data_IF_896112995999
#
_entry.id   IF_896112995999
#
_cell.length_a   1.000
_cell.length_b   1.000
_cell.length_c   1.000
_cell.angle_alpha   90.00
_cell.angle_beta   90.00
_cell.angle_gamma   90.00
#
_symmetry.space_group_name_H-M   'P 1'
#
loop_
_entity.id
_entity.type
_entity.pdbx_description
1 polymer ?
#
# COMPACT_ATOMS: atom_id res chain seq x y z
N UNK A 1 27.57 20.02 -28.55
CA UNK A 1 25.93 19.66 -28.48
C UNK A 1 25.11 19.16 -28.04
N UNK A 2 25.07 17.64 -28.20
CA UNK A 2 24.44 16.59 -28.12
C UNK A 2 24.99 15.89 -26.66
N UNK A 3 25.71 16.63 -25.81
CA UNK A 3 26.14 15.86 -24.56
C UNK A 3 25.29 16.81 -23.64
N UNK A 4 24.93 17.82 -23.91
CA UNK A 4 24.08 18.83 -22.87
C UNK A 4 22.80 18.40 -22.37
N UNK A 5 22.38 17.68 -23.71
CA UNK A 5 21.00 17.18 -23.49
C UNK A 5 20.56 16.34 -22.38
N UNK A 6 21.57 15.17 -22.18
CA UNK A 6 21.55 13.71 -21.35
C UNK A 6 21.28 14.67 -19.70
N UNK A 7 22.04 15.86 -19.58
CA UNK A 7 21.96 16.25 -18.13
C UNK A 7 20.59 16.47 -17.31
N UNK A 8 19.48 16.82 -18.35
CA UNK A 8 18.06 17.59 -17.30
C UNK A 8 17.59 16.35 -17.68
N UNK A 9 17.46 15.06 -18.05
CA UNK A 9 16.20 14.26 -18.53
C UNK A 9 16.15 12.87 -17.08
N UNK A 10 16.80 13.34 -16.08
CA UNK A 10 17.30 12.67 -14.80
C UNK A 10 16.00 13.53 -13.60
N UNK A 11 16.23 14.44 -13.60
CA UNK A 11 15.64 15.81 -12.60
C UNK A 11 14.83 15.76 -13.39
N UNK A 12 13.83 15.99 -14.61
CA UNK A 12 12.26 15.65 -14.86
C UNK A 12 11.72 14.06 -14.98
N UNK A 13 12.12 13.40 -15.02
CA UNK A 13 11.87 12.06 -14.70
C UNK A 13 11.69 11.80 -13.23
N UNK A 14 12.65 12.37 -12.52
CA UNK A 14 12.54 12.49 -10.61
C UNK A 14 10.68 13.55 -10.43
N UNK A 15 10.69 14.37 -10.98
CA UNK A 15 9.64 15.61 -10.75
C UNK A 15 8.12 14.78 -11.33
N UNK A 16 8.38 13.83 -12.33
CA UNK A 16 7.19 13.08 -12.60
C UNK A 16 6.78 12.15 -11.47
N UNK A 17 7.90 11.31 -10.88
CA UNK A 17 7.78 10.59 -9.88
C UNK A 17 7.41 11.22 -8.35
N UNK A 18 7.31 12.48 -8.45
CA UNK A 18 6.81 13.35 -7.50
C UNK A 18 5.03 12.73 -7.70
N UNK A 19 4.84 13.55 -8.63
CA UNK A 19 2.90 12.97 -9.06
C UNK A 19 2.52 11.54 -9.38
N UNK A 20 3.00 10.76 -9.53
CA UNK A 20 3.06 9.12 -9.49
C UNK A 20 3.04 8.51 -8.12
N UNK A 21 3.68 8.91 -7.06
CA UNK A 21 3.38 9.64 -5.59
C UNK A 21 2.02 9.97 -4.85
N UNK A 22 1.82 10.69 -5.69
CA UNK A 22 0.01 10.99 -5.01
C UNK A 22 -1.16 10.33 -5.35
N UNK A 23 -0.66 9.60 -6.46
CA UNK A 23 -1.93 8.53 -6.78
C UNK A 23 -1.73 7.18 -6.36
N UNK A 24 -1.09 6.43 -6.51
CA UNK A 24 -0.18 5.59 -5.46
C UNK A 24 -0.48 5.50 -4.29
N UNK A 25 0.26 7.17 -3.62
CA UNK A 25 -1.18 6.50 -2.11
C UNK A 25 -2.09 6.80 -1.96
N UNK A 26 -3.15 6.91 -2.76
CA UNK A 26 -4.60 6.83 -2.31
C UNK A 26 -4.83 5.73 -3.07
N UNK A 27 -4.30 4.18 -3.59
CA UNK A 27 -4.33 3.18 -4.19
C UNK A 27 -4.06 2.23 -2.65
N UNK A 28 -2.40 2.83 -2.15
CA UNK A 28 -2.15 2.31 -0.91
C UNK A 28 -3.23 2.42 -0.12
N UNK A 29 -3.92 3.36 0.19
CA UNK A 29 -5.14 3.92 1.57
C UNK A 29 -6.11 2.99 1.34
N UNK A 30 -6.16 2.96 -0.20
CA UNK A 30 -7.35 1.85 -0.64
C UNK A 30 -7.49 0.37 0.08
N UNK A 31 -6.24 0.03 -0.41
CA UNK A 31 -6.23 -1.26 -0.67
C UNK A 31 -5.78 -1.58 0.93
N UNK A 32 -5.22 -0.38 1.73
CA UNK A 32 -4.99 -0.54 3.12
C UNK A 32 -6.24 -0.95 3.77
N UNK A 33 -7.59 -0.07 3.71
CA UNK A 33 -8.70 0.12 4.18
C UNK A 33 -9.36 -1.23 3.78
N UNK A 34 -9.53 -1.57 2.62
CA UNK A 34 -9.91 -2.84 2.11
C UNK A 34 -9.42 -4.09 2.90
N UNK A 35 -7.95 -4.43 3.58
CA UNK A 35 -7.19 -5.17 4.11
C UNK A 35 -7.91 -5.13 5.90
N UNK A 36 -7.91 -3.66 6.60
CA UNK A 36 -8.22 -3.47 7.42
C UNK A 36 -9.23 -4.03 7.82
N UNK A 37 -10.41 -3.87 7.15
CA UNK A 37 -12.09 -3.85 7.13
C UNK A 37 -11.63 -6.07 7.05
N UNK A 38 -11.07 -6.42 6.90
CA UNK A 38 -11.25 -7.76 6.70
C UNK A 38 -12.41 -7.99 5.60
N UNK A 39 -12.02 -6.85 4.24
CA UNK A 39 -12.96 -7.27 3.36
C UNK A 39 -12.01 -8.19 1.49
N UNK A 40 -12.64 -8.88 1.23
CA UNK A 40 -12.01 -9.60 0.40
C UNK A 40 -10.88 -8.80 -1.11
N UNK A 41 -9.95 -9.11 -1.39
CA UNK A 41 -9.03 -8.25 -2.23
C UNK A 41 -9.90 -8.30 -3.70
N UNK A 42 -10.94 -8.70 -3.93
CA UNK A 42 -11.98 -8.70 -4.84
C UNK A 42 -12.92 -7.27 -5.37
N UNK A 43 -12.72 -6.63 -3.78
CA UNK A 43 -13.01 -5.13 -3.59
C UNK A 43 -12.46 -3.85 -4.12
N UNK A 44 -11.14 -4.34 -4.63
CA UNK A 44 -10.24 -3.46 -5.36
C UNK A 44 -11.01 -1.85 -5.95
N UNK A 45 -12.27 -2.59 -7.13
CA UNK A 45 -12.89 -1.96 -7.76
C UNK A 45 -13.81 -1.21 -6.74
N UNK A 46 -13.27 -0.69 -5.79
CA UNK A 46 -13.58 0.79 -4.61
C UNK A 46 -13.14 1.84 -5.15
N UNK A 47 -11.92 1.70 -6.30
CA UNK A 47 -11.12 2.99 -6.83
C UNK A 47 -12.47 3.17 -7.59
N UNK A 48 -13.23 2.76 -8.38
CA UNK A 48 -14.27 3.18 -9.44
C UNK A 48 -15.40 4.30 -8.53
N UNK A 49 -15.89 3.82 -7.30
CA UNK A 49 -16.56 4.61 -6.50
C UNK A 49 -15.31 6.08 -6.01
N UNK A 50 -14.53 5.60 -5.99
CA UNK A 50 -14.01 7.14 -5.45
C UNK A 50 -13.29 8.11 -7.04
N UNK A 51 -13.11 7.23 -8.14
CA UNK A 51 -12.97 8.23 -9.34
C UNK A 51 -14.69 9.20 -9.62
N UNK A 52 -15.79 8.24 -9.12
CA UNK A 52 -16.96 8.75 -9.30
C UNK A 52 -17.36 10.03 -8.19
N UNK A 53 -16.47 9.89 -7.33
CA UNK A 53 -16.64 10.94 -6.35
C UNK A 53 -15.75 12.35 -6.48
N UNK A 54 -14.95 12.36 -7.67
CA UNK A 54 -13.82 13.19 -8.35
C UNK A 54 -12.90 12.69 -8.06
N UNK A 55 -12.32 11.71 -7.44
CA UNK A 55 -11.01 11.46 -6.86
C UNK A 55 -10.26 11.35 -8.18
N UNK A 56 -8.78 11.62 -8.98
CA UNK A 56 -7.92 10.89 -9.65
C UNK A 56 -7.47 9.91 -8.79
N UNK A 57 -7.68 8.23 -9.21
CA UNK A 57 -6.91 7.23 -8.75
C UNK A 57 -6.24 7.14 -9.36
N UNK A 58 -5.55 7.25 -10.53
CA UNK A 58 -4.57 6.94 -12.03
C UNK A 58 -4.91 5.51 -12.50
N UNK A 59 -4.48 4.90 -13.09
CA UNK A 59 -4.81 4.04 -14.14
C UNK A 59 -4.14 2.33 -13.59
N UNK A 60 -3.07 2.44 -12.73
CA UNK A 60 -2.45 1.47 -12.34
C UNK A 60 -2.48 0.98 -11.04
N UNK A 61 -2.31 -0.34 -10.89
CA UNK A 61 -2.51 -0.71 -9.56
C UNK A 61 -3.85 -1.13 -8.95
N UNK A 62 -4.74 -1.24 -10.13
CA UNK A 62 -6.40 -1.63 -9.52
C UNK A 62 -6.80 -3.50 -9.29
N UNK A 63 -5.89 -3.81 -9.40
CA UNK A 63 -6.17 -5.44 -9.60
C UNK A 63 -6.06 -6.00 -8.06
N UNK A 64 -7.03 -6.90 -8.26
CA UNK A 64 -7.12 -7.72 -6.79
C UNK A 64 -4.98 -8.38 -6.08
N UNK A 65 -4.69 -8.86 -7.29
CA UNK A 65 -3.56 -9.27 -7.11
C UNK A 65 -2.17 -8.17 -6.87
N UNK A 66 -2.72 -6.60 -7.58
CA UNK A 66 -2.31 -5.59 -6.95
C UNK A 66 -2.34 -5.22 -5.73
N UNK A 67 -3.74 -5.53 -5.19
CA UNK A 67 -3.84 -5.39 -3.64
C UNK A 67 -3.67 -6.26 -2.78
N UNK A 68 -3.24 -7.77 -2.99
CA UNK A 68 -2.44 -8.69 -2.13
C UNK A 68 -0.99 -7.82 -2.14
N UNK A 69 -0.51 -7.65 -3.03
CA UNK A 69 0.66 -7.50 -3.06
C UNK A 69 1.31 -6.18 -1.79
N UNK A 70 0.10 -5.06 -2.32
CA UNK A 70 0.57 -4.32 -1.46
C UNK A 70 0.21 -4.14 0.04
N UNK A 71 -0.84 -5.28 0.03
CA UNK A 71 -1.13 -5.24 1.58
C UNK A 71 0.05 -5.60 1.83
N UNK A 72 0.66 -6.74 1.31
CA UNK A 72 1.87 -7.63 1.81
C UNK A 72 3.04 -6.52 2.29
N UNK A 73 3.46 -5.85 1.46
CA UNK A 73 4.33 -4.70 1.80
C UNK A 73 4.06 -3.71 2.93
N UNK A 74 2.67 -3.33 2.50
CA UNK A 74 2.22 -2.67 3.88
C UNK A 74 2.83 -3.34 5.75
N UNK A 75 2.10 -4.30 5.29
CA UNK A 75 2.01 -5.30 6.33
C UNK A 75 3.59 -5.20 6.67
N UNK A 76 4.60 -6.14 5.75
CA UNK A 76 5.82 -5.86 6.23
C UNK A 76 6.55 -4.42 7.05
N UNK A 77 6.33 -3.56 6.42
CA UNK A 77 7.05 -2.57 6.97
C UNK A 77 6.47 -1.98 8.30
N UNK A 78 4.81 -2.32 8.69
CA UNK A 78 4.02 -2.39 9.71
C UNK A 78 4.81 -3.16 10.86
N UNK A 79 4.95 -4.45 10.75
CA UNK A 79 5.76 -5.56 11.26
C UNK A 79 7.71 -4.86 11.59
N UNK A 80 8.03 -4.57 10.82
CA UNK A 80 9.69 -3.65 11.45
C UNK A 80 9.60 -3.19 11.81
N UNK A 81 8.11 -2.25 11.92
CA UNK A 81 8.07 -1.02 13.14
C UNK A 81 7.90 -1.70 14.32
N UNK A 82 6.68 -2.12 14.15
CA UNK A 82 6.58 -3.10 15.90
C UNK A 82 7.74 -3.50 16.30
N UNK A 83 8.39 -4.59 15.75
CA UNK A 83 9.82 -5.15 15.70
C UNK A 83 10.99 -4.14 16.78
N UNK A 84 11.10 -3.54 16.07
CA UNK A 84 11.95 -2.12 16.75
C UNK A 84 11.47 -1.01 17.82
N UNK A 85 10.03 -1.31 17.79
CA UNK A 85 9.53 -0.20 18.75
C UNK A 85 9.28 -1.55 20.38
N UNK A 86 9.42 -2.51 20.11
CA UNK A 86 9.16 -3.95 21.31
C UNK A 86 10.97 -4.17 21.63
N UNK A 87 11.40 -4.37 20.89
CA UNK A 87 13.23 -4.26 21.13
C UNK A 87 13.43 -2.91 22.06
N UNK A 88 13.20 -1.82 20.94
CA UNK A 88 14.02 -0.59 21.92
C UNK A 88 12.97 -0.07 23.41
N UNK A 89 11.73 -0.54 23.15
CA UNK A 89 11.07 -0.15 24.49
C UNK A 89 11.32 -1.52 25.66
N UNK A 90 11.54 -2.61 25.33
CA UNK A 90 11.52 -4.13 26.06
C UNK A 90 10.30 -4.19 26.49
N UNK A 91 9.23 -4.23 25.89
CA UNK A 91 7.45 -4.05 25.72
C UNK A 91 7.55 -5.54 26.30
N UNK A 92 6.50 -6.12 27.74
CA UNK A 92 6.55 -7.22 28.00
C UNK A 92 5.22 -7.72 26.78
N UNK A 93 4.95 -9.15 26.09
CA UNK A 93 4.28 -9.46 25.86
C UNK A 93 3.76 -10.95 26.27
N UNK A 94 1.99 -10.89 25.94
CA UNK A 94 1.27 -11.89 26.19
C UNK A 94 0.70 -12.29 24.84
N UNK A 95 0.59 -13.74 25.22
CA UNK A 95 0.17 -14.47 23.96
C UNK A 95 -1.25 -14.89 24.41
N UNK A 96 -2.41 -14.84 23.87
CA UNK A 96 -3.75 -14.96 23.85
C UNK A 96 -4.03 -16.78 22.65
N UNK A 97 -4.68 -17.65 23.23
CA UNK A 97 -4.64 -18.60 21.95
C UNK A 97 -5.91 -19.05 21.89
N UNK A 98 -6.86 -19.04 21.24
CA UNK A 98 -8.28 -19.14 20.75
C UNK A 98 -7.97 -20.43 19.85
N UNK A 99 -9.04 -21.64 20.32
CA UNK A 99 -8.88 -22.80 19.66
C UNK A 99 -10.78 -22.63 18.74
N UNK A 100 -10.63 -23.25 17.33
CA UNK A 100 -12.20 -23.69 17.35
C UNK A 100 -11.79 -24.53 16.50
N UNK A 101 -12.92 -25.59 16.25
CA UNK A 101 -12.90 -26.87 15.41
C UNK A 101 -14.14 -26.45 14.51
N UNK A 102 -14.05 -26.75 13.24
CA UNK A 102 -14.76 -26.50 12.14
C UNK A 102 -15.20 -27.83 11.91
N UNK A 103 -16.89 -27.79 11.51
CA UNK A 103 -17.23 -29.38 11.43
C UNK A 103 -16.68 -29.69 9.41
N UNK A 104 -15.90 -30.73 9.08
CA UNK A 104 -16.04 -30.83 7.79
C UNK A 104 -16.74 -31.31 6.88
#
# INVERSE_FOLDING_TARGET
IIEKQKLEIMPAQVLKTSFIDKNTKKIFRTAYSIAKNQRPYTDMPKVDLQIINGLDMGRILQTNKACSNITDHITFEMRKKLYLDLRHNKRKICVIVDESTTLS
#
